data_IF_517559571552
#
_entry.id   IF_517559571552
#
_cell.length_a   1.000
_cell.length_b   1.000
_cell.length_c   1.000
_cell.angle_alpha   90.00
_cell.angle_beta   90.00
_cell.angle_gamma   90.00
#
_symmetry.space_group_name_H-M   'P 1'
#
loop_
_entity.id
_entity.type
_entity.pdbx_description
1 polymer ?
#
# COMPACT_ATOMS: atom_id res chain seq x y z
N UNK A 1 17.23 -11.56 12.77
CA UNK A 1 16.15 -11.13 12.08
C UNK A 1 15.56 -12.59 11.36
N UNK A 2 14.04 -12.55 11.32
CA UNK A 2 13.19 -13.43 10.91
C UNK A 2 14.02 -13.61 9.09
N UNK A 3 14.24 -15.11 8.76
CA UNK A 3 14.62 -15.38 7.24
C UNK A 3 14.01 -16.82 7.44
N UNK A 4 13.37 -17.02 5.82
CA UNK A 4 12.82 -18.17 5.50
C UNK A 4 14.30 -19.55 5.36
N UNK A 5 13.60 -20.54 5.52
CA UNK A 5 14.62 -21.67 5.60
C UNK A 5 14.91 -21.91 3.73
N UNK A 6 16.26 -22.16 3.41
CA UNK A 6 15.93 -22.32 2.44
C UNK A 6 16.91 -21.23 1.34
N UNK A 7 16.58 -21.56 -0.26
CA UNK A 7 17.24 -20.63 -0.96
C UNK A 7 16.03 -19.88 -1.22
N UNK A 8 15.80 -18.51 -1.77
CA UNK A 8 15.09 -17.83 -2.09
C UNK A 8 15.48 -17.07 -3.43
N UNK A 9 14.44 -17.22 -4.30
CA UNK A 9 14.77 -16.15 -5.67
C UNK A 9 14.12 -14.78 -5.50
N UNK A 10 14.55 -13.68 -5.42
CA UNK A 10 14.73 -12.50 -4.82
C UNK A 10 13.93 -11.49 -6.22
N UNK A 11 13.15 -10.89 -6.55
CA UNK A 11 13.16 -10.00 -7.88
C UNK A 11 13.86 -8.78 -7.86
N UNK A 12 14.65 -8.71 -6.13
CA UNK A 12 15.33 -8.02 -6.17
C UNK A 12 16.16 -8.06 -4.39
N UNK A 13 17.40 -7.71 -5.07
CA UNK A 13 18.23 -7.63 -3.62
C UNK A 13 17.74 -6.94 -2.22
N UNK A 14 17.11 -6.27 -2.58
CA UNK A 14 16.25 -4.98 -0.93
C UNK A 14 15.55 -6.01 -0.04
N UNK A 15 15.01 -6.73 -1.79
CA UNK A 15 13.25 -7.70 -0.72
C UNK A 15 14.34 -9.00 0.12
N UNK A 16 15.97 -8.70 0.83
CA UNK A 16 15.90 -9.59 1.77
C UNK A 16 15.61 -9.46 3.14
N UNK A 17 15.35 -8.28 3.56
CA UNK A 17 14.80 -8.00 4.26
C UNK A 17 13.73 -7.66 4.70
N UNK A 18 12.55 -7.99 3.75
CA UNK A 18 11.13 -7.90 3.86
C UNK A 18 10.61 -8.67 5.10
N UNK A 19 11.29 -9.77 5.13
CA UNK A 19 11.01 -10.26 6.45
C UNK A 19 10.74 -9.82 7.92
N UNK A 20 11.94 -8.87 8.07
CA UNK A 20 11.47 -8.17 9.15
C UNK A 20 10.40 -7.29 9.54
N UNK A 21 9.63 -6.88 8.60
CA UNK A 21 8.20 -6.59 8.60
C UNK A 21 7.67 -7.37 9.23
N UNK A 22 7.55 -8.31 9.67
CA UNK A 22 6.52 -9.81 10.17
C UNK A 22 6.92 -9.77 11.80
N UNK A 23 7.99 -9.16 11.88
CA UNK A 23 8.46 -8.75 13.66
C UNK A 23 7.14 -7.92 14.13
N UNK A 24 6.60 -6.95 13.61
CA UNK A 24 5.33 -6.34 14.08
C UNK A 24 3.72 -7.40 14.58
N UNK A 25 3.80 -8.46 14.46
CA UNK A 25 2.90 -9.37 14.63
C UNK A 25 3.34 -9.76 15.98
N UNK A 26 4.77 -9.70 16.51
CA UNK A 26 5.32 -10.36 17.19
C UNK A 26 4.95 -9.17 18.69
N UNK A 27 4.36 -8.04 18.02
CA UNK A 27 4.11 -6.77 19.41
C UNK A 27 3.03 -6.98 20.07
N UNK A 28 2.85 -8.64 21.17
CA UNK A 28 1.65 -8.55 21.77
C UNK A 28 1.07 -8.06 22.79
N UNK A 29 2.00 -6.67 23.33
CA UNK A 29 1.29 -6.07 23.94
C UNK A 29 1.04 -4.91 24.08
N UNK A 30 0.57 -4.80 22.52
CA UNK A 30 -0.24 -3.42 22.20
C UNK A 30 -1.40 -4.62 21.26
N UNK A 31 -2.69 -3.63 21.26
CA UNK A 31 -3.99 -4.05 20.94
C UNK A 31 -4.32 -4.13 19.37
N UNK A 32 -3.01 -3.08 18.69
CA UNK A 32 -3.55 -2.84 17.62
C UNK A 32 -2.25 -1.99 17.02
N UNK A 33 -1.69 -2.12 15.88
CA UNK A 33 -0.45 -2.17 15.56
C UNK A 33 -0.75 -1.53 13.71
N UNK A 34 -0.06 -0.57 13.68
CA UNK A 34 -0.58 -0.05 12.23
C UNK A 34 1.63 -0.17 11.37
N UNK A 35 1.57 -0.35 11.20
CA UNK A 35 2.68 -1.10 10.15
C UNK A 35 2.87 0.10 9.15
N UNK A 36 3.58 0.98 8.99
CA UNK A 36 4.50 1.81 7.17
C UNK A 36 5.50 1.48 7.24
N UNK A 37 5.69 1.44 5.59
CA UNK A 37 7.07 1.04 5.31
C UNK A 37 8.40 2.79 5.14
N UNK A 38 9.29 2.46 5.25
CA UNK A 38 10.32 3.40 5.87
C UNK A 38 10.11 5.01 4.68
N UNK A 39 9.55 4.69 3.55
CA UNK A 39 10.08 5.13 2.28
C UNK A 39 8.19 6.03 2.03
N UNK A 40 7.73 5.98 3.15
CA UNK A 40 6.11 6.85 3.29
C UNK A 40 6.67 8.24 3.91
N UNK A 41 5.36 8.81 3.48
CA UNK A 41 5.40 10.40 3.75
C UNK A 41 3.97 10.47 4.52
N UNK A 42 3.78 10.89 5.62
CA UNK A 42 2.16 11.51 6.24
C UNK A 42 1.82 12.61 5.91
N UNK A 43 1.07 13.06 5.31
CA UNK A 43 0.24 14.51 5.23
C UNK A 43 -0.61 14.98 5.90
N UNK A 44 -1.35 13.94 6.56
CA UNK A 44 -2.96 14.15 7.28
C UNK A 44 -2.39 13.19 8.39
N UNK A 45 -3.11 13.25 9.71
CA UNK A 45 -3.31 12.71 10.99
C UNK A 45 -3.80 11.62 10.00
N UNK A 46 -3.33 10.05 10.53
CA UNK A 46 -4.51 8.61 10.32
C UNK A 46 -4.36 8.05 11.75
N UNK A 47 -5.00 8.98 12.40
CA UNK A 47 -4.83 7.76 13.68
C UNK A 47 -6.63 7.01 13.76
N UNK A 48 -7.29 7.63 13.01
CA UNK A 48 -8.53 6.46 12.62
C UNK A 48 -8.03 5.43 12.23
N UNK A 49 -6.75 4.69 11.89
CA UNK A 49 -6.15 3.70 11.36
C UNK A 49 -6.24 2.94 12.94
N UNK A 50 -6.00 3.40 14.13
CA UNK A 50 -5.81 2.78 15.39
C UNK A 50 -6.83 3.24 15.91
N UNK A 51 -7.72 4.28 15.73
CA UNK A 51 -9.13 4.33 16.47
C UNK A 51 -10.43 3.49 16.03
N UNK A 52 -10.20 3.32 14.94
CA UNK A 52 -11.39 2.77 14.28
C UNK A 52 -11.39 1.42 14.53
N UNK A 53 -13.02 0.86 15.24
CA UNK A 53 -12.96 -0.11 16.18
C UNK A 53 -13.62 -1.31 14.73
N UNK A 54 -13.87 -1.03 13.78
CA UNK A 54 -14.52 -1.40 12.58
C UNK A 54 -13.04 -1.87 11.65
N UNK A 55 -11.69 -1.02 12.04
CA UNK A 55 -10.58 -1.48 10.72
C UNK A 55 -10.78 -2.70 10.39
N UNK A 56 -10.76 -3.67 11.79
CA UNK A 56 -10.72 -4.96 11.30
C UNK A 56 -12.02 -5.68 12.28
N UNK A 57 -12.20 -6.34 11.27
CA UNK A 57 -13.63 -7.71 11.44
C UNK A 57 -12.74 -8.22 12.19
N UNK A 58 -11.87 -8.82 12.61
CA UNK A 58 -11.51 -10.06 13.88
C UNK A 58 -10.05 -9.58 14.18
N UNK A 59 -9.84 -10.37 15.32
CA UNK A 59 -8.01 -10.10 15.78
C UNK A 59 -7.14 -11.14 15.36
N UNK A 60 -7.70 -11.42 14.03
CA UNK A 60 -6.80 -12.52 13.20
C UNK A 60 -7.05 -12.23 11.32
N UNK A 61 -7.62 -10.99 11.39
CA UNK A 61 -7.58 -10.28 10.10
C UNK A 61 -6.41 -9.32 10.14
N UNK A 62 -5.98 -8.68 8.86
CA UNK A 62 -5.17 -7.57 8.33
C UNK A 62 -6.37 -6.63 7.78
N UNK A 63 -5.73 -5.29 7.87
CA UNK A 63 -6.16 -4.23 6.55
C UNK A 63 -5.25 -3.85 5.89
N UNK A 64 -5.24 -3.76 4.84
CA UNK A 64 -4.03 -3.33 3.99
C UNK A 64 -5.06 -2.72 2.66
N UNK A 65 -4.14 -2.69 1.66
CA UNK A 65 -4.50 -2.26 0.32
C UNK A 65 -4.36 -2.81 -0.95
N UNK A 66 -5.34 -2.26 -1.55
CA UNK A 66 -4.53 -3.36 -3.22
C UNK A 66 -3.50 -3.05 -3.53
N UNK A 67 -2.65 -3.89 -4.31
CA UNK A 67 -1.59 -3.61 -5.14
C UNK A 67 -2.55 -2.96 -6.92
N UNK A 68 -1.86 -2.11 -7.26
CA UNK A 68 -2.45 -1.54 -8.49
C UNK A 68 -1.62 -2.08 -9.50
N UNK A 69 -2.36 -2.88 -10.45
CA UNK A 69 -2.09 -4.32 -11.13
C UNK A 69 -1.87 -3.42 -12.59
N UNK A 70 -2.48 -1.93 -12.79
CA UNK A 70 -2.09 -1.79 -14.32
C UNK A 70 -1.10 -1.57 -15.43
N UNK A 71 -0.26 -2.02 -14.73
CA UNK A 71 1.28 -2.45 -15.16
C UNK A 71 1.19 -1.06 -16.34
N UNK A 72 1.47 -0.12 -16.31
CA UNK A 72 1.52 1.21 -17.07
C UNK A 72 3.04 1.57 -18.02
N UNK A 73 3.69 0.58 -17.47
CA UNK A 73 5.05 0.84 -17.98
C UNK A 73 5.66 -0.89 -18.63
N UNK A 74 4.94 -2.13 -18.84
CA UNK A 74 4.67 -3.01 -19.40
C UNK A 74 5.59 -3.87 -19.10
N UNK A 75 5.72 -3.93 -17.56
CA UNK A 75 6.83 -4.99 -16.98
C UNK A 75 6.59 -6.02 -17.28
N UNK A 76 7.70 -7.39 -17.05
CA UNK A 76 7.36 -8.59 -17.76
C UNK A 76 7.06 -9.40 -16.53
N UNK A 77 7.14 -9.02 -15.34
CA UNK A 77 7.17 -9.99 -14.07
C UNK A 77 5.66 -9.94 -13.74
N UNK A 78 4.47 -9.05 -14.56
CA UNK A 78 3.28 -8.90 -14.19
C UNK A 78 2.21 -9.64 -14.92
N UNK A 79 1.71 -10.40 -14.24
CA UNK A 79 0.64 -11.91 -14.83
C UNK A 79 -0.39 -11.27 -16.22
N UNK A 80 -0.99 -12.23 -17.01
CA UNK A 80 -0.89 -11.72 -17.97
C UNK A 80 -2.42 -10.73 -17.81
N UNK A 81 -3.13 -11.32 -16.83
CA UNK A 81 -4.53 -10.57 -16.26
C UNK A 81 -4.68 -9.24 -15.33
N UNK A 82 -3.40 -8.51 -15.16
CA UNK A 82 -2.67 -7.63 -14.68
C UNK A 82 -2.55 -6.53 -15.49
N UNK A 83 -4.36 -6.05 -15.69
CA UNK A 83 -4.54 -4.95 -16.45
C UNK A 83 -5.58 -3.91 -15.87
N UNK A 84 -5.89 -3.07 -16.33
CA UNK A 84 -6.43 -1.47 -16.01
C UNK A 84 -7.89 -1.70 -15.36
N UNK A 85 -8.60 -2.78 -16.49
CA UNK A 85 -9.71 -3.35 -16.29
C UNK A 85 -10.09 -4.26 -15.28
N UNK A 86 -8.98 -5.01 -14.22
CA UNK A 86 -8.91 -5.68 -13.36
C UNK A 86 -8.48 -4.66 -12.14
N UNK A 87 -8.18 -4.04 -12.28
CA UNK A 87 -7.45 -2.61 -11.16
C UNK A 87 -8.77 -2.61 -10.15
N UNK A 88 -8.61 -3.00 -8.75
CA UNK A 88 -8.98 -2.05 -7.86
C UNK A 88 -8.64 -0.63 -7.86
N UNK A 89 -8.30 -0.18 -8.35
CA UNK A 89 -8.24 1.10 -8.32
C UNK A 89 -9.30 1.97 -9.32
N UNK A 90 -8.64 1.24 -10.48
CA UNK A 90 -10.21 1.73 -11.96
C UNK A 90 -11.28 1.55 -11.11
N UNK A 91 -11.95 0.12 -10.94
CA UNK A 91 -13.08 -0.03 -9.72
C UNK A 91 -13.68 1.70 -8.76
N UNK A 92 -12.30 2.14 -8.14
CA UNK A 92 -12.64 2.51 -6.89
C UNK A 92 -12.97 4.16 -7.33
N UNK A 93 -11.67 4.42 -8.32
CA UNK A 93 -11.86 5.88 -9.71
C UNK A 93 -13.32 6.31 -9.86
N UNK A 94 -13.74 5.26 -10.47
CA UNK A 94 -15.35 4.99 -11.09
C UNK A 94 -16.50 5.49 -10.44
N UNK A 95 -16.24 5.63 -8.62
CA UNK A 95 -17.32 5.87 -8.09
C UNK A 95 -17.08 7.29 -7.07
N UNK A 96 -18.05 7.80 -6.63
CA UNK A 96 -18.21 8.75 -5.78
C UNK A 96 -17.09 8.37 -4.49
N UNK A 97 -16.45 9.42 -4.05
CA UNK A 97 -16.08 9.39 -2.69
C UNK A 97 -14.69 8.02 -2.84
N UNK A 98 -14.50 7.66 -4.20
CA UNK A 98 -13.57 6.59 -4.17
C UNK A 98 -12.93 5.65 -3.85
N UNK A 99 -14.57 4.36 -3.18
CA UNK A 99 -14.11 3.41 -2.27
C UNK A 99 -13.39 2.51 -2.56
N UNK A 100 -12.54 1.13 -2.20
CA UNK A 100 -12.05 0.34 -2.24
C UNK A 100 -13.40 -0.51 -3.04
N UNK A 101 -13.01 -1.83 -4.12
CA UNK A 101 -14.09 -2.73 -4.24
C UNK A 101 -14.38 -3.64 -2.59
N UNK A 102 -15.62 -4.17 -2.32
CA UNK A 102 -15.98 -4.20 -0.87
C UNK A 102 -15.65 -5.76 -0.99
N UNK A 103 -15.60 -6.45 0.60
CA UNK A 103 -15.32 -7.41 0.36
C UNK A 103 -16.02 -9.22 -0.40
N UNK A 104 -17.28 -8.72 -0.90
CA UNK A 104 -17.84 -9.46 -1.93
C UNK A 104 -17.25 -9.75 -3.00
N UNK A 105 -16.79 -8.67 -3.58
CA UNK A 105 -16.10 -8.42 -4.58
C UNK A 105 -14.55 -9.45 -4.70
N UNK A 106 -13.77 -9.33 -4.16
CA UNK A 106 -12.35 -9.58 -3.56
C UNK A 106 -12.37 -11.40 -4.53
N UNK A 107 -13.64 -12.53 -4.24
CA UNK A 107 -13.19 -13.32 -4.54
C UNK A 107 -13.35 -13.35 -6.26
N UNK A 108 -13.83 -12.32 -6.87
CA UNK A 108 -14.34 -12.28 -8.17
C UNK A 108 -13.49 -12.30 -9.47
N UNK A 109 -12.10 -11.80 -8.78
CA UNK A 109 -11.09 -11.24 -9.51
C UNK A 109 -9.68 -11.55 -8.64
N UNK A 110 -8.74 -12.60 -9.19
CA UNK A 110 -7.34 -12.78 -8.61
C UNK A 110 -6.88 -11.15 -8.32
N UNK A 111 -6.90 -10.78 -9.22
CA UNK A 111 -6.39 -9.12 -8.61
C UNK A 111 -6.85 -8.46 -8.01
N UNK A 112 -8.09 -8.38 -7.41
CA UNK A 112 -8.57 -7.77 -6.24
C UNK A 112 -7.73 -8.72 -4.46
N UNK A 113 -7.57 -9.74 -4.80
CA UNK A 113 -6.54 -10.40 -3.29
C UNK A 113 -5.53 -9.86 -3.90
N UNK A 114 -4.61 -9.40 -4.65
CA UNK A 114 -3.41 -8.78 -4.43
C UNK A 114 -3.03 -7.64 -3.73
N UNK A 115 -2.49 -7.76 -2.48
CA UNK A 115 -2.22 -6.83 -1.49
C UNK A 115 -0.85 -5.94 -1.71
N UNK A 116 -1.47 -4.88 -1.56
CA UNK A 116 0.13 -3.91 -1.29
C UNK A 116 0.42 -3.77 0.40
N UNK A 117 1.39 -4.24 0.69
CA UNK A 117 1.83 -4.40 2.21
C UNK A 117 2.77 -3.43 2.94
N UNK A 118 2.50 -1.72 2.19
CA UNK A 118 3.42 -0.81 2.40
C UNK A 118 3.00 -0.09 3.36
N UNK A 119 1.97 -0.39 3.76
CA UNK A 119 0.78 -0.04 5.42
C UNK A 119 -0.26 -1.12 5.32
N UNK A 120 0.42 -1.75 7.02
CA UNK A 120 -0.78 -2.71 7.51
C UNK A 120 -1.07 -2.22 8.57
N UNK A 121 -2.55 -2.64 8.72
CA UNK A 121 -3.53 -2.31 10.32
C UNK A 121 -3.27 -4.07 10.48
N UNK A 122 -2.94 -3.99 11.59
CA UNK A 122 -3.34 -5.62 12.60
C UNK A 122 -3.19 -5.61 13.99
N UNK A 123 -3.79 -6.86 14.41
CA UNK A 123 -3.70 -7.29 15.61
C UNK A 123 -2.47 -8.07 16.24
N UNK A 124 -1.88 -8.10 16.98
CA UNK A 124 -0.76 -8.53 17.41
C UNK A 124 -1.31 -9.49 17.96
N UNK A 125 -0.67 -10.96 17.81
CA UNK A 125 -1.09 -12.13 18.67
C UNK A 125 0.00 -13.24 19.22
N UNK A 126 0.12 -13.92 20.01
CA UNK A 126 0.93 -15.03 19.87
C UNK A 126 0.89 -16.05 18.65
N UNK A 127 -0.18 -16.53 19.00
CA UNK A 127 -0.59 -17.42 17.74
C UNK A 127 -0.80 -17.39 16.84
N UNK A 128 -1.32 -15.82 15.99
CA UNK A 128 -1.37 -15.10 15.13
C UNK A 128 0.52 -15.41 14.04
N UNK A 129 1.50 -14.59 15.16
CA UNK A 129 2.72 -14.71 15.01
C UNK A 129 3.39 -15.92 14.75
N UNK A 130 2.88 -16.98 15.84
CA UNK A 130 3.68 -18.00 15.63
C UNK A 130 2.99 -19.15 14.01
N UNK A 131 1.52 -18.36 13.50
CA UNK A 131 0.85 -18.97 12.20
C UNK A 131 2.13 -18.89 11.28
N UNK A 132 2.10 -16.98 10.89
CA UNK A 132 2.73 -16.64 10.30
C UNK A 132 4.21 -17.05 10.22
N UNK A 133 5.08 -17.42 11.30
CA UNK A 133 6.13 -17.99 11.16
C UNK A 133 6.54 -19.39 10.79
N UNK A 134 5.38 -20.02 11.13
CA UNK A 134 5.16 -21.65 10.81
C UNK A 134 5.27 -21.63 9.15
N UNK A 135 4.11 -20.28 8.53
CA UNK A 135 3.95 -19.92 7.19
C UNK A 135 5.48 -19.82 6.41
N UNK A 136 6.12 -18.81 6.60
CA UNK A 136 7.44 -18.88 6.41
C UNK A 136 8.37 -19.57 5.97
N UNK A 137 8.61 -20.63 7.24
CA UNK A 137 8.96 -21.75 7.23
C UNK A 137 8.85 -22.98 6.97
N UNK A 138 7.92 -23.14 6.31
CA UNK A 138 7.10 -24.74 5.71
C UNK A 138 6.30 -24.25 4.23
N UNK A 139 5.78 -23.32 4.03
CA UNK A 139 4.91 -23.01 2.90
C UNK A 139 5.96 -23.36 1.69
N UNK A 140 5.72 -24.32 0.24
CA UNK A 140 6.42 -24.21 -0.63
C UNK A 140 6.59 -23.02 -1.60
N UNK A 141 5.89 -21.81 -1.44
CA UNK A 141 5.22 -21.24 -2.12
C UNK A 141 6.55 -20.09 -1.79
N UNK A 142 6.84 -20.22 -0.80
CA UNK A 142 8.11 -18.68 -0.47
C UNK A 142 9.09 -18.74 -0.97
N UNK A 143 9.94 -19.87 -1.58
CA UNK A 143 11.12 -19.57 -2.54
C UNK A 143 10.72 -19.01 -4.34
N UNK A 144 9.40 -18.75 -4.15
CA UNK A 144 8.47 -18.39 -5.72
C UNK A 144 8.08 -17.13 -5.55
N UNK A 145 8.10 -16.18 -4.21
CA UNK A 145 7.38 -14.96 -4.26
C UNK A 145 8.26 -13.42 -5.19
N UNK A 146 7.30 -13.40 -5.57
CA UNK A 146 7.63 -12.32 -6.21
C UNK A 146 8.10 -10.93 -5.62
N UNK A 147 7.00 -10.76 -4.56
CA UNK A 147 6.87 -9.71 -3.82
C UNK A 147 7.24 -9.71 -2.33
N UNK A 148 7.60 -10.45 -1.61
CA UNK A 148 7.72 -11.58 -0.08
C UNK A 148 6.91 -11.16 0.61
N UNK A 149 7.10 -10.25 1.55
CA UNK A 149 6.14 -9.71 2.45
C UNK A 149 4.54 -9.31 1.96
N UNK A 150 4.67 -8.96 0.75
CA UNK A 150 2.86 -9.15 0.12
C UNK A 150 2.26 -10.03 -0.13
N UNK A 151 2.92 -10.79 -0.65
CA UNK A 151 2.80 -12.35 -1.34
C UNK A 151 2.33 -13.45 -0.14
N UNK A 152 3.26 -13.46 0.84
CA UNK A 152 2.83 -14.27 2.33
C UNK A 152 2.01 -13.94 3.23
N UNK A 153 1.71 -12.14 2.83
CA UNK A 153 0.59 -11.48 3.53
C UNK A 153 -1.02 -12.16 3.15
N UNK A 154 -0.61 -12.28 1.88
CA UNK A 154 -1.77 -12.08 0.80
C UNK A 154 -2.57 -13.60 0.66
N UNK A 155 -1.31 -15.15 0.90
CA UNK A 155 -1.44 -16.24 1.06
C UNK A 155 -2.00 -16.44 2.80
N UNK A 156 -1.01 -16.20 3.48
CA UNK A 156 -1.57 -16.18 5.08
C UNK A 156 -2.91 -15.41 5.32
N UNK A 157 -3.43 -14.46 4.84
CA UNK A 157 -4.56 -14.18 5.49
C UNK A 157 -5.86 -13.81 4.20
N UNK A 158 -5.54 -14.76 3.49
CA UNK A 158 -6.68 -15.47 2.37
C UNK A 158 -7.94 -15.16 2.82
N UNK A 159 -8.96 -14.15 2.28
CA UNK A 159 -10.18 -14.39 3.01
C UNK A 159 -10.70 -13.61 4.21
N UNK A 160 -9.19 -13.36 4.81
CA UNK A 160 -9.48 -12.79 6.30
C UNK A 160 -8.10 -11.26 6.08
N UNK A 161 -8.79 -10.27 4.83
CA UNK A 161 -7.79 -8.97 4.71
C UNK A 161 -8.96 -7.84 4.33
N UNK A 162 -8.90 -6.95 4.94
CA UNK A 162 -10.55 -5.47 4.53
C UNK A 162 -9.32 -4.62 3.82
N UNK A 163 -9.70 -3.60 2.62
CA UNK A 163 -9.18 -3.20 1.66
C UNK A 163 -9.27 -1.77 2.39
N UNK A 164 -8.05 -1.30 2.84
CA UNK A 164 -8.50 0.44 3.05
C UNK A 164 -8.19 1.13 2.10
N UNK A 165 -8.87 2.69 1.92
CA UNK A 165 -9.28 3.48 1.29
C UNK A 165 -7.43 4.08 0.81
N UNK A 166 -7.43 4.16 -0.97
CA UNK A 166 -6.14 4.39 -1.31
C UNK A 166 -5.32 5.45 -0.66
N UNK A 167 -6.15 6.79 -0.27
CA UNK A 167 -5.37 7.67 0.52
C UNK A 167 -4.41 7.45 1.44
N UNK A 168 -4.60 5.98 2.62
CA UNK A 168 -3.07 6.26 3.63
C UNK A 168 -2.24 5.20 2.72
N UNK A 169 -2.07 4.45 1.95
CA UNK A 169 -0.59 4.30 0.78
C UNK A 169 -0.86 4.82 -0.26
N UNK A 170 -1.38 5.39 -0.67
CA UNK A 170 -0.37 6.22 -2.27
C UNK A 170 -0.01 5.69 -2.47
N UNK A 171 0.61 5.03 -3.19
CA UNK A 171 2.09 4.79 -4.37
C UNK A 171 1.89 5.94 -5.25
N UNK A 172 3.21 6.39 -5.51
CA UNK A 172 3.48 7.66 -5.91
C UNK A 172 2.98 8.11 -7.65
N UNK A 173 2.79 6.72 -8.35
CA UNK A 173 2.33 6.56 -9.55
C UNK A 173 1.02 6.71 -9.94
N UNK A 174 -0.36 6.62 -8.72
CA UNK A 174 -1.81 6.92 -8.79
C UNK A 174 -1.99 8.35 -8.99
N UNK A 175 -0.95 9.21 -9.20
CA UNK A 175 -1.36 10.33 -9.48
C UNK A 175 -1.84 10.52 -10.94
N UNK A 176 -0.66 9.75 -11.69
CA UNK A 176 -0.85 9.71 -13.51
C UNK A 176 -1.45 8.55 -13.70
N UNK A 177 -1.41 7.07 -13.02
CA UNK A 177 -2.26 5.72 -13.33
C UNK A 177 -4.16 6.49 -13.10
N UNK A 178 -3.95 6.58 -11.94
CA UNK A 178 -5.18 7.14 -11.28
C UNK A 178 -5.95 8.45 -10.63
N UNK A 179 -6.00 9.09 -12.01
CA UNK A 179 -5.77 11.20 -11.54
C UNK A 179 -7.81 10.96 -11.03
N UNK A 180 -8.37 10.34 -11.68
CA UNK A 180 -9.79 10.22 -10.52
C UNK A 180 -9.35 10.08 -9.08
N UNK A 181 -8.40 9.65 -8.33
CA UNK A 181 -8.34 9.01 -6.87
C UNK A 181 -7.40 10.81 -6.70
N UNK A 182 -6.85 10.80 -7.58
CA UNK A 182 -5.97 12.01 -6.90
C UNK A 182 -5.98 13.40 -6.72
N UNK A 183 -7.12 13.34 -7.72
CA UNK A 183 -7.64 15.31 -8.62
C UNK A 183 -8.93 15.12 -7.95
N UNK A 184 -9.86 16.31 -7.79
CA UNK A 184 -10.59 16.99 -7.41
C UNK A 184 -11.20 18.28 -7.69
N UNK A 185 -12.73 18.54 -8.10
CA UNK A 185 -12.33 19.83 -8.32
C UNK A 185 -13.09 20.78 -7.07
N UNK A 186 -12.53 21.71 -6.23
CA UNK A 186 -13.53 22.68 -5.71
C UNK A 186 -15.06 23.33 -6.03
N UNK A 187 -15.74 24.03 -5.18
CA UNK A 187 -16.93 24.34 -5.32
C UNK A 187 -16.70 25.53 -6.46
N UNK A 188 -15.82 26.21 -6.10
CA UNK A 188 -15.27 27.02 -7.89
C UNK A 188 -15.10 26.19 -9.04
N UNK A 189 -14.84 24.80 -9.32
CA UNK A 189 -14.53 24.11 -10.13
C UNK A 189 -12.60 23.89 -10.83
N UNK A 190 -12.03 24.84 -9.66
CA UNK A 190 -10.45 24.71 -9.59
C UNK A 190 -10.33 23.07 -9.11
N UNK A 191 -9.25 23.01 -10.17
CA UNK A 191 -8.75 21.46 -9.68
C UNK A 191 -7.97 22.03 -8.64
N UNK A 192 -7.80 20.73 -7.47
CA UNK A 192 -7.09 20.65 -6.29
C UNK A 192 -7.03 18.75 -6.69
N UNK A 193 -5.36 18.95 -5.94
CA UNK A 193 -4.85 17.95 -5.34
C UNK A 193 -4.03 17.52 -4.53
N UNK A 194 -3.82 16.39 -3.57
CA UNK A 194 -3.14 16.17 -2.77
C UNK A 194 -3.44 16.46 -1.11
N UNK A 195 -2.77 17.60 -0.92
CA UNK A 195 -3.02 17.84 0.72
C UNK A 195 -4.05 18.97 0.56
N UNK A 196 -4.12 19.80 -0.86
CA UNK A 196 -5.38 20.83 -0.73
C UNK A 196 -6.74 20.33 -0.67
N UNK A 197 -6.73 18.76 -1.30
CA UNK A 197 -7.88 18.10 -1.11
C UNK A 197 -8.31 17.64 0.33
N UNK A 198 -7.67 17.33 1.36
CA UNK A 198 -7.71 17.14 2.40
C UNK A 198 -8.76 18.14 3.18
N UNK A 199 -7.84 19.77 2.95
CA UNK A 199 -8.14 20.72 3.61
C UNK A 199 -9.67 21.53 3.01
N UNK A 200 -9.64 21.33 1.56
CA UNK A 200 -11.18 21.57 0.66
C UNK A 200 -12.74 20.61 0.11
N UNK A 201 -12.61 19.31 0.85
CA UNK A 201 -13.39 18.31 -0.07
C UNK A 201 -13.67 17.32 1.41
N UNK A 202 -13.17 18.04 2.82
CA UNK A 202 -13.41 16.86 3.67
C UNK A 202 -12.92 15.58 4.20
N UNK A 203 -11.78 15.91 3.84
CA UNK A 203 -10.31 14.79 4.72
C UNK A 203 -10.38 13.68 3.17
N UNK A 204 -10.89 13.81 2.34
CA UNK A 204 -10.93 12.75 1.12
C UNK A 204 -9.86 12.38 -0.11
N UNK A 205 -8.58 13.59 0.53
CA UNK A 205 -7.76 13.45 -0.58
C UNK A 205 -6.04 12.72 0.22
N UNK A 206 -5.13 13.04 0.02
CA UNK A 206 -4.10 12.45 -0.19
C UNK A 206 -3.55 12.55 1.51
N UNK A 207 -3.53 11.25 2.41
CA UNK A 207 -3.08 11.12 3.54
C UNK A 207 -1.86 10.46 3.93
N UNK A 208 -1.14 9.66 3.13
CA UNK A 208 0.17 8.77 3.28
C UNK A 208 0.52 8.54 1.61
N UNK A 209 1.42 8.92 1.29
CA UNK A 209 2.19 8.98 -0.22
C UNK A 209 3.38 7.72 0.09
N UNK A 210 3.36 7.06 -0.86
CA UNK A 210 4.61 5.87 -0.53
C UNK A 210 5.55 5.92 -1.79
N UNK A 211 6.54 6.26 -1.97
CA UNK A 211 7.91 6.31 -2.69
C UNK A 211 8.04 5.36 -3.48
N UNK A 212 7.12 4.40 -4.44
CA UNK A 212 7.62 3.07 -4.45
C UNK A 212 8.70 3.30 -5.33
N UNK A 213 9.83 2.24 -6.17
CA UNK A 213 11.00 2.02 -6.73
C UNK A 213 12.23 3.69 -6.99
N UNK A 214 12.07 4.03 -7.19
CA UNK A 214 12.94 5.80 -7.54
C UNK A 214 12.36 6.49 -5.90
N UNK A 215 13.38 7.07 -5.00
CA UNK A 215 13.03 8.17 -4.01
C UNK A 215 13.53 9.06 -4.15
N UNK A 216 12.86 10.18 -4.12
CA UNK A 216 13.12 11.69 -4.02
C UNK A 216 14.30 11.86 -3.16
N UNK A 217 14.89 11.05 -2.18
CA UNK A 217 16.21 11.63 -1.79
C UNK A 217 17.24 10.81 -2.22
N UNK A 218 17.55 9.73 -3.25
CA UNK A 218 18.72 9.45 -4.16
C UNK A 218 18.70 10.44 -5.42
N UNK A 219 17.84 10.51 -6.20
CA UNK A 219 17.72 11.41 -7.29
C UNK A 219 16.60 12.47 -7.79
N UNK A 220 17.22 13.70 -8.26
CA UNK A 220 16.09 14.36 -8.64
C UNK A 220 15.76 14.07 -10.05
N UNK A 221 14.28 13.32 -10.11
CA UNK A 221 13.53 13.22 -11.63
C UNK A 221 13.78 14.08 -12.43
N UNK A 222 13.87 14.31 -13.81
CA UNK A 222 13.79 15.33 -14.63
C UNK A 222 12.62 15.54 -14.20
N UNK A 223 12.39 17.21 -14.65
CA UNK A 223 11.03 18.22 -14.53
C UNK A 223 9.61 17.53 -15.38
N UNK A 224 10.26 16.96 -16.62
CA UNK A 224 9.20 15.99 -17.00
C UNK A 224 8.61 14.38 -17.09
N UNK A 225 9.14 14.21 -16.37
CA UNK A 225 8.99 12.99 -15.50
C UNK A 225 7.58 12.84 -14.79
N UNK A 226 7.11 11.97 -15.46
CA UNK A 226 5.36 11.78 -14.72
C UNK A 226 5.42 11.94 -13.20
N UNK A 227 6.45 11.58 -12.55
CA UNK A 227 6.54 11.28 -10.91
C UNK A 227 7.04 12.70 -10.16
N UNK A 228 7.79 13.57 -11.22
CA UNK A 228 8.23 14.80 -10.87
C UNK A 228 7.74 16.00 -9.76
N UNK A 229 6.11 15.82 -10.02
CA UNK A 229 5.81 16.43 -8.84
C UNK A 229 5.73 15.84 -7.27
N UNK A 230 5.00 14.82 -7.57
CA UNK A 230 5.42 13.70 -6.06
C UNK A 230 6.74 14.00 -5.83
N UNK A 231 7.71 14.03 -6.12
CA UNK A 231 9.01 14.22 -6.01
C UNK A 231 9.61 15.30 -5.02
N UNK A 232 8.55 16.51 -5.68
CA UNK A 232 8.73 18.04 -5.33
C UNK A 232 7.80 18.04 -4.19
N UNK A 233 6.96 16.93 -3.46
CA UNK A 233 6.14 17.13 -2.24
C UNK A 233 7.11 16.95 -1.09
N UNK A 234 8.34 16.18 -0.80
CA UNK A 234 9.03 16.05 -0.01
C UNK A 234 10.46 16.97 0.01
N UNK A 235 11.17 17.71 -1.20
CA UNK A 235 12.18 18.36 -1.18
C UNK A 235 11.48 19.41 -0.42
N UNK A 236 11.74 19.86 0.82
CA UNK A 236 11.92 20.99 1.56
C UNK A 236 12.45 21.99 0.77
N UNK A 237 11.91 22.81 0.57
CA UNK A 237 12.69 24.13 0.08
C UNK A 237 13.77 24.61 0.58
N UNK A 238 15.11 24.26 1.07
CA UNK A 238 16.17 24.16 1.70
C UNK A 238 16.99 25.81 1.21
N UNK A 239 16.15 26.39 0.43
CA UNK A 239 16.57 27.53 0.26
C UNK A 239 15.46 29.03 0.06
N UNK A 240 15.47 29.43 1.03
CA UNK A 240 14.90 30.89 1.35
C UNK A 240 15.26 31.88 2.41
N UNK A 241 16.16 31.59 2.87
CA UNK A 241 17.21 32.25 4.28
C UNK A 241 18.56 32.20 3.78
N UNK A 242 19.54 32.65 2.88
CA UNK A 242 21.18 32.28 3.08
C UNK A 242 21.07 33.60 2.69
#
# INVERSE_FOLDING_TARGET
MLEPRGEVELVAERFKHTWSKLQAFAFDDYERVVLLDCDMVVFSNIDSLLEDPDSLPSTDWIAAYHSCVCNPLNQDWYEPDCKPENCAYSYSQSRPSAPPPPLSLLPTKRTYTLLNSGLVVLSPSPSLYSRIVNYLHTSPTIASMALPDQDLLAEVFEGRWKPLSWRFNAIKTLRWVHPKLWFARDQGGKRIEGRERNEKCGGDGLAVLHYIVEKPWLDLVHPSSRDAETHRMVVVRLARDA
#
